data_IF_355202219258
#
_entry.id   IF_355202219258
#
_cell.length_a   1.000
_cell.length_b   1.000
_cell.length_c   1.000
_cell.angle_alpha   90.00
_cell.angle_beta   90.00
_cell.angle_gamma   90.00
#
_symmetry.space_group_name_H-M   'P 1'
#
loop_
_entity.id
_entity.type
_entity.pdbx_description
1 polymer ?
#
# COMPACT_ATOMS: atom_id res chain seq x y z
N UNK A 1 23.56 14.78 -5.13
CA UNK A 1 23.42 16.17 -4.60
C UNK A 1 22.30 16.73 -5.74
N UNK A 2 22.58 17.03 -6.88
CA UNK A 2 21.77 17.51 -7.68
C UNK A 2 20.34 16.96 -7.67
N UNK A 3 19.71 15.79 -8.23
CA UNK A 3 18.74 14.71 -8.41
C UNK A 3 17.39 15.38 -7.07
N UNK A 4 18.40 15.14 -5.88
CA UNK A 4 17.50 14.84 -4.45
C UNK A 4 16.73 16.60 -4.37
N UNK A 5 17.63 17.89 -4.91
CA UNK A 5 16.93 19.08 -4.28
C UNK A 5 15.67 19.28 -4.67
N UNK A 6 15.44 19.06 -6.37
CA UNK A 6 13.84 19.10 -7.06
C UNK A 6 13.10 17.65 -6.61
N UNK A 7 13.78 16.10 -6.24
CA UNK A 7 13.29 15.32 -5.78
C UNK A 7 12.43 15.33 -4.58
N UNK A 8 13.17 15.88 -3.55
CA UNK A 8 13.04 15.69 -2.09
C UNK A 8 11.21 15.78 -1.98
N UNK A 9 10.57 16.76 -2.97
CA UNK A 9 9.30 17.51 -2.52
C UNK A 9 7.80 16.16 -3.24
N UNK A 10 8.47 15.48 -4.17
CA UNK A 10 8.25 14.29 -4.56
C UNK A 10 8.26 13.04 -3.76
N UNK A 11 9.08 12.78 -2.96
CA UNK A 11 9.43 11.63 -2.38
C UNK A 11 9.27 11.69 -1.01
N UNK A 12 9.01 13.13 0.13
CA UNK A 12 8.47 13.10 1.24
C UNK A 12 7.06 13.16 0.94
N UNK A 13 6.27 12.76 2.48
CA UNK A 13 5.13 13.07 2.61
C UNK A 13 4.86 13.68 3.59
N UNK A 14 5.90 14.36 4.04
CA UNK A 14 5.47 15.37 5.64
C UNK A 14 5.80 16.80 4.68
N UNK A 15 6.06 17.44 5.84
CA UNK A 15 5.93 18.83 6.21
C UNK A 15 7.07 19.50 5.16
N UNK A 16 7.46 20.28 4.75
CA UNK A 16 8.88 20.50 4.01
C UNK A 16 9.42 21.77 4.87
N UNK A 17 9.66 21.51 5.78
CA UNK A 17 9.93 22.49 7.18
C UNK A 17 10.57 21.47 7.94
N UNK A 18 10.25 19.80 8.15
CA UNK A 18 10.87 19.01 8.72
C UNK A 18 12.06 19.08 8.95
N UNK A 19 13.05 18.36 9.99
CA UNK A 19 14.57 18.42 9.48
C UNK A 19 15.03 17.05 9.06
N UNK A 20 13.90 16.21 8.67
CA UNK A 20 14.08 15.17 7.53
C UNK A 20 14.49 15.14 6.32
N UNK A 21 13.17 16.55 6.09
CA UNK A 21 13.07 16.89 5.22
C UNK A 21 14.58 17.74 3.85
N UNK A 22 15.06 18.53 4.96
CA UNK A 22 15.71 19.17 4.84
C UNK A 22 17.25 18.46 4.45
N UNK A 23 17.15 17.22 5.68
CA UNK A 23 18.51 16.62 5.44
C UNK A 23 18.14 15.86 4.17
N UNK A 24 17.29 15.35 3.29
CA UNK A 24 17.01 14.71 2.00
C UNK A 24 17.60 15.64 0.77
N UNK A 25 16.77 17.28 1.21
CA UNK A 25 17.32 18.26 0.69
C UNK A 25 18.72 18.41 -0.28
N UNK A 26 19.75 18.63 1.37
CA UNK A 26 20.70 18.97 1.41
C UNK A 26 21.69 17.40 0.85
N UNK A 27 20.80 16.30 1.22
CA UNK A 27 21.75 15.14 1.06
C UNK A 27 23.34 15.34 2.24
N UNK A 28 22.81 15.76 3.69
CA UNK A 28 23.87 15.47 4.61
C UNK A 28 23.98 14.16 5.17
N UNK A 29 25.24 13.89 5.08
CA UNK A 29 25.57 12.69 6.01
C UNK A 29 25.39 12.62 7.76
N UNK A 30 25.30 13.68 8.28
CA UNK A 30 25.50 13.86 9.64
C UNK A 30 23.89 14.57 10.07
N UNK A 31 22.75 14.62 9.13
CA UNK A 31 21.50 14.58 9.33
C UNK A 31 20.80 13.31 9.97
N UNK A 32 19.17 13.51 10.68
CA UNK A 32 18.61 11.86 10.87
C UNK A 32 18.76 11.46 9.16
N UNK A 33 18.77 9.87 9.13
CA UNK A 33 19.01 8.84 8.81
C UNK A 33 17.45 8.88 8.31
N UNK A 34 17.56 8.79 6.24
CA UNK A 34 16.22 8.56 5.92
C UNK A 34 16.74 7.38 4.60
N UNK A 35 16.27 6.36 4.85
CA UNK A 35 16.71 5.25 3.91
C UNK A 35 15.11 4.71 3.13
N UNK A 36 15.13 4.64 1.97
CA UNK A 36 13.86 3.97 1.66
C UNK A 36 14.69 2.45 1.29
N UNK A 37 13.26 1.76 1.22
CA UNK A 37 13.65 0.50 0.79
C UNK A 37 12.54 0.17 -0.41
N UNK A 38 13.28 -0.32 -1.69
CA UNK A 38 12.30 -0.42 -2.81
C UNK A 38 12.04 -2.07 -3.20
N UNK A 39 13.11 -2.61 -2.83
CA UNK A 39 12.75 -4.37 -2.81
C UNK A 39 13.40 -4.81 -2.01
N UNK A 40 13.01 -6.58 -1.79
CA UNK A 40 13.62 -7.40 -0.80
C UNK A 40 13.94 -7.95 -2.02
N UNK A 41 15.35 -8.67 -1.68
CA UNK A 41 16.23 -9.40 -2.93
C UNK A 41 16.09 -10.46 -1.93
N UNK A 42 16.01 -11.78 -2.41
CA UNK A 42 15.75 -12.95 -2.46
C UNK A 42 17.74 -13.65 -2.32
N UNK A 43 18.15 -14.76 -1.24
CA UNK A 43 19.45 -14.82 -0.64
C UNK A 43 19.40 -16.16 -0.90
N UNK A 44 20.47 -16.51 -1.60
CA UNK A 44 20.87 -18.16 -1.40
C UNK A 44 20.60 -18.80 -0.06
N UNK A 45 20.89 -18.06 0.93
CA UNK A 45 20.37 -18.37 2.39
C UNK A 45 19.34 -18.85 2.26
N UNK A 46 18.65 -19.95 2.36
CA UNK A 46 16.96 -20.21 2.72
C UNK A 46 16.41 -19.80 3.51
N UNK A 47 15.43 -18.28 3.50
CA UNK A 47 14.60 -18.21 4.09
C UNK A 47 15.52 -15.98 4.42
N UNK A 48 16.33 -15.89 4.03
CA UNK A 48 16.43 -14.39 4.24
C UNK A 48 16.62 -13.50 3.18
N UNK A 49 16.01 -12.25 3.25
CA UNK A 49 16.27 -11.44 2.26
C UNK A 49 16.79 -9.97 2.45
N UNK A 50 17.57 -9.62 1.69
CA UNK A 50 18.25 -8.46 2.05
C UNK A 50 17.35 -6.98 1.73
N UNK A 51 17.29 -6.11 2.39
CA UNK A 51 15.97 -5.61 1.79
C UNK A 51 17.42 -4.04 1.04
N UNK A 52 16.58 -3.97 0.12
CA UNK A 52 17.37 -3.22 -0.94
C UNK A 52 17.02 -1.71 -0.81
N UNK A 53 18.26 -0.79 -0.77
CA UNK A 53 17.37 0.70 -0.31
C UNK A 53 18.68 1.76 -1.02
N UNK A 54 17.84 2.61 -0.75
CA UNK A 54 19.05 3.70 -0.96
C UNK A 54 18.77 5.14 0.37
N UNK A 55 19.94 5.30 0.51
CA UNK A 55 20.16 6.65 1.78
C UNK A 55 20.00 7.94 1.29
N UNK A 56 18.94 8.70 1.56
CA UNK A 56 18.71 10.05 1.19
C UNK A 56 19.01 10.50 1.78
N UNK A 57 19.66 10.47 3.24
CA UNK A 57 19.91 11.33 4.63
C UNK A 57 20.28 10.92 5.33
N UNK A 58 21.69 11.32 6.39
CA UNK A 58 21.98 10.47 7.38
C UNK A 58 23.06 9.97 6.86
N UNK A 59 23.67 8.74 7.76
CA UNK A 59 24.75 7.48 7.36
C UNK A 59 24.15 6.65 8.89
N UNK A 60 24.10 5.23 7.58
CA UNK A 60 23.46 4.05 7.96
C UNK A 60 24.80 3.48 8.74
N UNK A 61 24.91 2.71 10.02
CA UNK A 61 25.61 1.72 10.23
C UNK A 61 25.52 0.58 11.23
N UNK A 62 26.35 -0.23 10.66
CA UNK A 62 26.38 -1.81 11.16
C UNK A 62 25.69 -1.93 12.82
N UNK A 63 24.79 -2.32 13.06
CA UNK A 63 24.51 -2.63 14.76
C UNK A 63 23.52 -1.14 15.14
N UNK A 64 23.51 0.07 14.17
CA UNK A 64 22.41 0.95 14.34
C UNK A 64 20.98 0.71 15.19
N UNK A 65 20.43 1.37 15.68
CA UNK A 65 18.77 1.70 16.34
C UNK A 65 18.38 2.04 15.24
N UNK A 66 17.23 1.54 14.21
CA UNK A 66 16.36 2.09 13.16
C UNK A 66 15.08 2.15 13.74
N UNK A 67 14.42 3.34 12.90
CA UNK A 67 12.95 3.14 13.12
C UNK A 67 12.50 2.50 11.85
N UNK A 68 12.31 1.11 11.22
CA UNK A 68 11.30 0.69 10.46
C UNK A 68 9.87 0.66 9.93
N UNK A 69 9.15 1.87 9.01
CA UNK A 69 7.98 2.54 8.61
C UNK A 69 7.51 1.73 8.04
N UNK A 70 6.61 0.97 7.93
CA UNK A 70 5.85 0.23 7.03
C UNK A 70 5.03 1.22 6.03
N UNK A 71 4.12 1.13 4.48
CA UNK A 71 3.94 1.93 4.16
C UNK A 71 2.78 2.89 4.63
N UNK A 72 1.77 2.04 5.11
CA UNK A 72 0.83 2.76 6.27
C UNK A 72 0.99 3.31 7.21
N UNK A 73 2.42 3.34 7.56
CA UNK A 73 2.97 4.31 8.86
C UNK A 73 2.19 5.61 9.04
N UNK A 74 2.12 5.98 9.71
CA UNK A 74 1.37 7.20 9.91
C UNK A 74 1.78 8.11 11.32
N UNK A 75 3.12 9.53 11.41
CA UNK A 75 3.54 9.78 12.43
C UNK A 75 2.26 9.90 13.58
N UNK A 76 2.40 9.99 14.39
CA UNK A 76 2.02 9.59 15.96
C UNK A 76 1.08 8.50 16.28
N UNK A 77 0.64 7.90 15.16
CA UNK A 77 0.24 6.15 15.24
C UNK A 77 1.67 4.95 15.71
N UNK A 78 1.50 3.76 16.48
CA UNK A 78 2.54 3.21 16.60
C UNK A 78 2.05 1.74 15.48
N UNK A 79 1.14 1.76 14.86
CA UNK A 79 0.99 0.82 13.96
C UNK A 79 2.13 1.30 12.53
N UNK A 80 2.19 0.03 12.54
CA UNK A 80 3.18 -0.30 11.16
C UNK A 80 5.01 0.37 12.05
N UNK A 81 4.83 0.74 12.64
CA UNK A 81 6.11 1.26 13.63
C UNK A 81 7.03 -0.06 13.98
N UNK A 82 8.27 -0.38 13.65
CA UNK A 82 9.19 -1.38 13.92
C UNK A 82 10.31 -0.92 14.74
N UNK A 83 11.08 -0.60 16.28
CA UNK A 83 12.33 -0.34 16.25
C UNK A 83 13.21 -1.37 16.25
N UNK A 84 14.06 -1.38 15.65
CA UNK A 84 15.09 -2.63 15.83
C UNK A 84 16.45 -2.13 15.01
N UNK A 85 17.45 -3.12 15.59
CA UNK A 85 18.81 -2.79 15.78
C UNK A 85 19.01 -3.29 14.03
N UNK A 86 20.01 -2.40 13.29
CA UNK A 86 20.39 -3.29 11.77
C UNK A 86 21.34 -4.04 11.84
N UNK A 87 21.30 -5.18 11.31
CA UNK A 87 22.30 -6.63 11.72
C UNK A 87 23.64 -6.38 11.11
N UNK A 88 23.53 -5.98 9.97
CA UNK A 88 24.26 -5.70 8.92
C UNK A 88 24.66 -4.91 7.68
N UNK A 89 25.32 -3.99 7.22
CA UNK A 89 25.13 -3.19 5.77
C UNK A 89 26.35 -4.24 4.99
N UNK A 90 25.34 -4.05 3.71
CA UNK A 90 26.05 -4.83 2.23
C UNK A 90 26.02 -3.85 1.66
N UNK A 91 27.03 -3.90 0.56
CA UNK A 91 27.12 -3.46 -0.67
C UNK A 91 26.95 -4.58 -1.60
N UNK A 92 25.78 -4.55 -2.68
CA UNK A 92 25.58 -5.50 -3.68
C UNK A 92 25.88 -5.42 -4.83
N UNK A 93 26.84 -5.78 -5.22
CA UNK A 93 27.96 -5.56 -6.48
C UNK A 93 27.20 -6.70 -7.01
N UNK A 94 25.92 -6.61 -7.69
CA UNK A 94 25.32 -7.98 -8.33
C UNK A 94 25.24 -9.39 -7.93
N UNK A 95 25.80 -10.33 -8.15
CA UNK A 95 25.97 -11.44 -7.62
C UNK A 95 26.92 -11.61 -6.22
N UNK A 96 27.78 -10.65 -5.77
CA UNK A 96 28.62 -10.65 -4.64
C UNK A 96 27.81 -9.69 -4.10
N UNK A 97 28.34 -10.29 -2.49
CA UNK A 97 27.80 -9.15 -1.51
C UNK A 97 28.65 -9.01 -0.49
N UNK A 98 29.57 -7.56 -0.59
CA UNK A 98 30.19 -7.04 0.80
C UNK A 98 30.22 -6.28 1.94
N UNK A 99 30.12 -7.05 3.14
CA UNK A 99 29.94 -6.40 4.28
C UNK A 99 30.71 -5.09 4.60
N UNK A 100 30.03 -3.72 4.27
CA UNK A 100 29.98 -2.11 4.75
C UNK A 100 30.24 -1.93 6.15
N UNK A 101 30.98 -1.62 6.87
CA UNK A 101 30.95 -0.99 8.70
C UNK A 101 29.65 0.72 8.53
N UNK A 102 29.85 1.47 7.36
CA UNK A 102 28.82 2.62 7.04
C UNK A 102 28.58 2.82 5.29
N UNK A 103 27.42 3.41 5.37
CA UNK A 103 26.72 3.49 4.26
C UNK A 103 26.72 5.02 4.43
N UNK A 104 27.35 6.04 3.67
CA UNK A 104 26.41 7.47 4.18
C UNK A 104 25.55 8.02 2.63
N UNK A 105 24.75 8.99 2.92
CA UNK A 105 23.88 9.32 1.96
C UNK A 105 23.88 9.67 0.46
N UNK A 106 23.09 9.28 -0.23
CA UNK A 106 23.43 9.41 -1.57
C UNK A 106 23.19 7.58 -2.18
N UNK A 107 24.07 7.17 -1.02
CA UNK A 107 24.22 5.77 -2.19
C UNK A 107 23.60 4.32 -1.91
N UNK A 108 23.02 3.53 -2.58
CA UNK A 108 22.42 2.58 -2.46
C UNK A 108 23.26 1.36 -1.84
N UNK A 109 22.52 0.69 -0.75
CA UNK A 109 23.05 -0.47 0.24
C UNK A 109 21.90 -1.67 0.09
N UNK A 110 21.99 -2.54 0.78
CA UNK A 110 21.66 -3.93 1.32
C UNK A 110 21.50 -3.79 2.41
N UNK A 111 20.96 -4.10 3.27
CA UNK A 111 20.62 -4.35 5.01
C UNK A 111 20.33 -5.72 5.28
N UNK A 112 20.81 -6.18 6.03
CA UNK A 112 20.25 -7.39 6.74
C UNK A 112 19.70 -7.41 8.04
N UNK A 113 18.63 -7.86 8.54
CA UNK A 113 17.88 -8.39 9.32
C UNK A 113 16.93 -7.39 9.81
N UNK A 114 16.63 -6.43 8.40
CA UNK A 114 14.84 -6.06 8.24
C UNK A 114 13.93 -6.81 7.72
N UNK A 115 14.01 -7.78 7.09
CA UNK A 115 12.95 -8.92 6.04
C UNK A 115 12.11 -9.47 7.11
N UNK A 116 11.85 -9.30 8.11
CA UNK A 116 10.64 -9.39 9.33
C UNK A 116 9.85 -8.77 9.33
N UNK A 117 10.17 -7.20 9.22
CA UNK A 117 9.27 -6.35 9.56
C UNK A 117 8.88 -5.62 8.74
N UNK A 118 9.34 -6.04 7.22
CA UNK A 118 9.09 -5.37 6.42
C UNK A 118 8.34 -6.67 4.59
N UNK A 119 7.69 -5.90 4.31
CA UNK A 119 7.39 -7.32 2.98
C UNK A 119 7.64 -6.67 1.93
N UNK A 120 7.40 -5.21 1.29
CA UNK A 120 7.90 -4.99 -0.13
C UNK A 120 8.49 -3.24 -0.02
N UNK A 121 8.20 -2.23 0.75
CA UNK A 121 8.32 -1.09 0.90
C UNK A 121 8.31 -0.75 2.56
N UNK A 122 9.36 0.71 2.59
CA UNK A 122 9.35 1.29 3.83
C UNK A 122 10.27 1.70 4.03
N UNK A 123 9.98 2.48 4.80
CA UNK A 123 11.24 4.10 5.22
C UNK A 123 11.95 3.57 6.78
N UNK A 124 13.11 3.45 6.14
CA UNK A 124 13.64 3.79 7.89
C UNK A 124 14.79 5.05 8.43
N UNK A 125 14.15 5.18 9.54
CA UNK A 125 14.72 6.40 10.13
C UNK A 125 15.09 6.60 11.21
N UNK A 126 15.61 7.68 11.87
CA UNK A 126 16.40 7.65 13.52
C UNK A 126 15.51 8.60 13.67
N UNK A 127 14.63 9.66 13.20
CA UNK A 127 14.23 11.40 13.71
C UNK A 127 12.74 10.27 14.26
N UNK A 128 12.19 10.60 15.15
CA UNK A 128 10.90 9.99 15.56
C UNK A 128 9.69 10.68 15.15
N UNK A 129 9.78 12.23 14.53
CA UNK A 129 9.02 13.00 13.73
C UNK A 129 8.72 12.65 12.19
N UNK A 130 9.17 11.94 12.01
CA UNK A 130 9.46 11.75 10.38
C UNK A 130 8.40 11.16 10.23
N UNK A 131 8.26 11.63 8.53
CA UNK A 131 6.99 11.48 7.19
C UNK A 131 7.65 9.76 6.78
N UNK A 132 7.36 9.09 6.27
CA UNK A 132 7.05 8.26 5.18
C UNK A 132 7.64 9.14 3.89
N UNK A 133 8.69 7.74 3.20
CA UNK A 133 8.48 8.42 1.92
C UNK A 133 7.29 7.91 1.38
N UNK A 134 7.21 8.61 -0.24
CA UNK A 134 6.07 8.23 -0.85
C UNK A 134 5.98 7.07 -1.03
N UNK A 135 5.20 6.18 -0.96
CA UNK A 135 5.29 4.39 -1.18
C UNK A 135 4.82 4.52 -2.59
N UNK A 136 5.81 3.33 -3.55
CA UNK A 136 5.17 3.04 -4.95
C UNK A 136 3.45 2.94 -5.14
N UNK A 137 3.03 4.01 -5.52
CA UNK A 137 2.11 3.04 -6.49
C UNK A 137 2.04 2.26 -7.45
N UNK A 138 1.60 1.76 -7.83
CA UNK A 138 1.59 0.60 -8.56
C UNK A 138 0.54 1.02 -9.81
N UNK A 139 0.82 1.55 -10.98
CA UNK A 139 -0.02 1.93 -11.92
C UNK A 139 -0.70 0.85 -12.80
N UNK A 140 -0.41 -0.46 -12.38
CA UNK A 140 -0.66 -1.83 -12.86
C UNK A 140 -1.79 -2.48 -11.65
N UNK A 141 -2.57 -2.49 -11.62
CA UNK A 141 -3.30 -3.62 -10.55
C UNK A 141 -3.39 -5.14 -11.20
N UNK A 142 -3.00 -5.99 -10.72
CA UNK A 142 -3.03 -7.49 -10.41
C UNK A 142 -4.44 -7.60 -10.96
N UNK A 143 -4.90 -8.43 -12.02
CA UNK A 143 -5.73 -8.51 -13.14
C UNK A 143 -6.08 -10.12 -13.49
N UNK A 144 -4.93 -10.40 -13.23
CA UNK A 144 -4.67 -12.38 -13.53
C UNK A 144 -4.80 -12.68 -12.22
N UNK A 145 -5.85 -13.81 -11.62
CA UNK A 145 -5.77 -14.65 -10.51
C UNK A 145 -5.89 -16.16 -11.03
N UNK A 146 -5.30 -16.66 -9.70
CA UNK A 146 -5.27 -18.50 -9.95
C UNK A 146 -4.97 -18.67 -8.64
N UNK A 147 -6.14 -20.09 -8.35
CA UNK A 147 -6.19 -20.74 -7.33
C UNK A 147 -4.54 -21.02 -7.33
N UNK A 148 -4.27 -21.52 -5.93
CA UNK A 148 -3.26 -22.08 -5.71
C UNK A 148 -3.01 -23.28 -4.75
N UNK A 149 -3.12 -24.76 -4.80
CA UNK A 149 -3.16 -25.60 -3.64
C UNK A 149 -1.69 -26.35 -3.52
N UNK A 150 -1.74 -26.58 -2.10
CA UNK A 150 -0.78 -28.02 -2.81
C UNK A 150 -1.23 -29.43 -2.50
N UNK A 151 -0.29 -29.97 -4.08
CA UNK A 151 -0.74 -31.31 -4.21
C UNK A 151 -1.00 -32.36 -2.85
N UNK A 152 0.09 -32.29 -1.66
CA UNK A 152 -0.38 -33.07 -0.50
C UNK A 152 -0.90 -31.98 0.40
N UNK A 153 -1.74 -32.26 1.14
CA UNK A 153 -2.51 -31.06 2.38
C UNK A 153 -1.45 -31.11 3.50
N UNK A 154 -0.66 -32.15 3.55
CA UNK A 154 0.69 -32.65 4.56
C UNK A 154 1.58 -30.99 4.51
N UNK A 155 1.91 -30.42 2.89
CA UNK A 155 2.75 -29.55 2.79
C UNK A 155 2.21 -28.44 3.09
N UNK A 156 1.02 -27.73 3.55
CA UNK A 156 -0.10 -26.79 3.40
C UNK A 156 1.40 -25.30 4.07
N UNK A 157 1.81 -25.83 5.48
CA UNK A 157 2.31 -25.00 5.98
C UNK A 157 3.36 -24.03 5.56
N UNK A 158 4.24 -25.85 4.30
CA UNK A 158 5.51 -24.63 3.27
C UNK A 158 4.85 -23.80 2.36
N UNK A 159 3.58 -24.06 1.84
CA UNK A 159 2.76 -23.27 0.56
C UNK A 159 2.74 -21.93 1.16
N UNK A 160 2.09 -21.88 2.81
CA UNK A 160 1.80 -20.40 3.12
C UNK A 160 3.38 -19.60 3.14
N UNK A 161 3.92 -20.37 3.96
CA UNK A 161 5.82 -19.53 4.08
C UNK A 161 6.15 -19.34 2.42
N UNK A 162 5.77 -20.32 1.59
CA UNK A 162 6.28 -19.85 0.43
C UNK A 162 5.77 -18.78 -0.11
N UNK A 163 3.70 -18.69 -0.39
CA UNK A 163 3.63 -17.83 -0.59
C UNK A 163 4.26 -16.00 0.42
N UNK A 164 3.81 -16.44 1.27
CA UNK A 164 4.96 -15.16 1.86
C UNK A 164 5.67 -14.71 1.58
N UNK A 165 6.76 -15.61 0.81
CA UNK A 165 8.39 -15.31 0.47
C UNK A 165 8.24 -14.81 -0.97
N UNK A 166 7.20 -15.00 -1.26
CA UNK A 166 6.84 -14.74 -3.26
C UNK A 166 6.32 -13.09 -3.06
N UNK A 167 5.59 -13.18 -1.86
CA UNK A 167 4.74 -11.47 -1.58
C UNK A 167 6.05 -10.39 -1.13
N UNK A 168 7.46 -10.63 -1.05
CA UNK A 168 8.28 -10.07 -0.66
C UNK A 168 8.90 -10.25 -1.90
N UNK A 169 9.34 -10.96 -2.51
CA UNK A 169 10.26 -10.69 -3.36
C UNK A 169 9.96 -10.34 -4.89
N UNK A 170 8.51 -10.06 -5.30
CA UNK A 170 7.91 -9.09 -5.97
C UNK A 170 6.18 -8.54 -5.83
N UNK A 171 7.21 -7.08 -5.89
CA UNK A 171 5.83 -6.27 -5.45
C UNK A 171 4.73 -6.23 -6.12
N UNK A 172 4.52 -6.81 -6.79
CA UNK A 172 3.35 -6.73 -7.66
C UNK A 172 2.54 -7.87 -7.44
N UNK A 173 3.03 -8.85 -7.24
CA UNK A 173 2.38 -10.20 -6.24
C UNK A 173 0.97 -9.72 -5.30
N UNK A 174 0.00 -10.25 -5.57
CA UNK A 174 -1.04 -10.58 -4.16
C UNK A 174 -1.28 -11.60 -3.82
N UNK A 175 -1.18 -11.84 -2.59
CA UNK A 175 -1.02 -13.23 -2.27
C UNK A 175 -2.56 -13.47 -1.72
N UNK A 176 -3.66 -13.54 -1.41
CA UNK A 176 -4.94 -13.25 -1.15
C UNK A 176 -5.48 -14.66 -0.33
N UNK A 177 -6.09 -14.69 1.26
CA UNK A 177 -6.79 -15.91 1.36
C UNK A 177 -8.01 -15.88 1.08
N UNK A 178 -8.85 -16.23 0.73
CA UNK A 178 -10.54 -15.99 0.50
C UNK A 178 -11.03 -16.71 1.42
N UNK A 179 -12.33 -16.13 1.97
CA UNK A 179 -12.72 -16.80 3.24
C UNK A 179 -12.98 -18.25 2.81
N UNK A 180 -13.13 -18.76 1.38
CA UNK A 180 -13.26 -20.37 1.24
C UNK A 180 -12.26 -20.95 1.74
N UNK A 181 -11.01 -20.37 2.08
CA UNK A 181 -9.77 -20.87 2.45
C UNK A 181 -8.60 -21.38 1.32
N UNK A 182 -9.31 -20.94 0.29
CA UNK A 182 -8.51 -21.16 -0.92
C UNK A 182 -7.64 -20.07 -1.14
N UNK A 183 -6.16 -20.43 -1.35
CA UNK A 183 -4.71 -19.47 -1.86
C UNK A 183 -4.88 -18.67 -3.35
N UNK A 184 -4.99 -17.56 -2.94
CA UNK A 184 -5.20 -16.72 -4.66
C UNK A 184 -3.81 -16.41 -4.52
N UNK A 185 -3.19 -16.26 -5.86
CA UNK A 185 -1.93 -15.90 -6.35
C UNK A 185 -2.36 -14.81 -7.65
N UNK A 186 -2.30 -13.25 -7.61
CA UNK A 186 -3.13 -12.35 -8.31
C UNK A 186 -1.36 -11.57 -9.01
N UNK A 187 -1.18 -11.55 -10.49
CA UNK A 187 -0.35 -11.06 -11.16
C UNK A 187 -0.87 -9.80 -12.06
N UNK A 188 0.22 -9.21 -12.56
CA UNK A 188 -0.48 -8.44 -13.40
C UNK A 188 -0.90 -8.85 -14.95
N UNK A 189 -0.38 -9.89 -15.52
CA UNK A 189 -0.36 -10.72 -16.49
C UNK A 189 0.07 -12.39 -16.56
N UNK A 190 -0.17 -13.39 -17.50
CA UNK A 190 -0.44 -14.58 -17.53
C UNK A 190 1.51 -14.93 -17.65
N UNK A 191 2.33 -13.74 -18.29
CA UNK A 191 3.68 -14.45 -18.08
C UNK A 191 4.22 -14.33 -17.20
N UNK A 192 3.84 -13.42 -16.32
CA UNK A 192 4.31 -12.68 -15.37
C UNK A 192 3.87 -13.62 -14.04
N UNK A 193 2.33 -14.39 -14.13
CA UNK A 193 2.05 -15.25 -12.86
C UNK A 193 2.84 -16.45 -13.42
N UNK A 194 3.39 -16.78 -14.68
CA UNK A 194 3.30 -18.44 -14.78
C UNK A 194 5.07 -17.83 -14.38
N UNK A 195 5.50 -17.88 -14.31
CA UNK A 195 6.98 -16.88 -13.67
C UNK A 195 7.28 -17.26 -12.14
N UNK A 196 5.73 -16.62 -11.84
CA UNK A 196 6.04 -16.75 -10.18
C UNK A 196 5.14 -17.83 -9.57
N UNK A 197 4.70 -18.70 -10.72
CA UNK A 197 3.97 -20.05 -9.72
C UNK A 197 5.37 -20.88 -10.41
N UNK A 198 6.46 -20.61 -10.88
CA UNK A 198 7.32 -21.46 -11.42
C UNK A 198 8.55 -21.57 -9.94
N UNK A 199 8.66 -19.84 -9.65
CA UNK A 199 9.47 -19.39 -8.53
C UNK A 199 8.93 -19.92 -7.15
N UNK A 200 7.86 -19.76 -6.94
CA UNK A 200 6.86 -20.63 -5.80
C UNK A 200 7.30 -21.95 -5.71
N UNK A 201 6.93 -22.91 -6.90
CA UNK A 201 7.56 -24.32 -7.00
C UNK A 201 8.93 -24.74 -7.02
N UNK A 202 9.88 -24.16 -7.50
CA UNK A 202 11.20 -24.56 -7.45
C UNK A 202 11.65 -24.06 -5.84
N UNK A 203 11.44 -22.27 -6.06
CA UNK A 203 12.70 -21.96 -5.08
C UNK A 203 11.96 -21.84 -3.68
N UNK A 204 10.54 -20.80 -3.48
CA UNK A 204 10.18 -20.80 -2.20
C UNK A 204 9.22 -21.49 -1.55
N UNK A 205 8.66 -22.87 -2.27
CA UNK A 205 7.98 -23.84 -1.31
C UNK A 205 8.26 -24.96 -1.58
N UNK A 206 9.43 -25.45 -2.81
CA UNK A 206 10.13 -26.31 -3.24
C UNK A 206 8.83 -28.01 -3.08
N UNK A 207 7.55 -27.61 -3.43
CA UNK A 207 6.34 -28.53 -3.67
C UNK A 207 5.72 -28.55 -4.41
N UNK A 208 5.19 -29.91 -5.13
CA UNK A 208 4.16 -29.67 -5.80
C UNK A 208 2.97 -29.20 -5.55
N UNK A 209 2.80 -28.08 -6.49
CA UNK A 209 1.58 -27.13 -6.67
C UNK A 209 0.47 -27.91 -7.60
N UNK A 210 -0.76 -27.60 -7.07
CA UNK A 210 -2.27 -27.65 -8.14
C UNK A 210 -2.33 -26.13 -8.59
N UNK A 211 -2.51 -25.94 -10.13
CA UNK A 211 -2.95 -24.82 -10.06
C UNK A 211 -4.17 -24.74 -10.96
N UNK A 212 -5.52 -23.36 -10.61
CA UNK A 212 -6.38 -23.44 -11.50
C UNK A 212 -6.10 -23.07 -12.88
N UNK A 213 -7.27 -22.48 -13.72
CA UNK A 213 -6.95 -21.64 -14.61
C UNK A 213 -6.86 -20.56 -14.30
N UNK A 214 -6.12 -19.64 -15.17
CA UNK A 214 -6.58 -18.35 -14.83
C UNK A 214 -7.76 -17.81 -14.96
N UNK A 215 -8.07 -16.83 -14.08
CA UNK A 215 -9.49 -15.79 -13.92
C UNK A 215 -9.38 -14.70 -14.26
N UNK A 216 -9.75 -14.01 -14.78
CA UNK A 216 -9.56 -12.42 -14.68
C UNK A 216 -10.19 -11.91 -13.67
N UNK A 217 -10.17 -10.52 -13.07
CA UNK A 217 -10.45 -9.97 -11.43
C UNK A 217 -11.92 -9.26 -12.40
N UNK A 218 -12.88 -9.68 -12.17
CA UNK A 218 -13.96 -8.38 -12.34
C UNK A 218 -14.13 -7.22 -11.72
N UNK A 219 -14.73 -6.26 -11.84
CA UNK A 219 -14.99 -5.11 -11.05
C UNK A 219 -17.15 -5.15 -11.20
N UNK A 220 -17.51 -4.86 -10.13
CA UNK A 220 -19.09 -4.26 -9.83
C UNK A 220 -19.29 -2.83 -10.58
N UNK A 221 -20.11 -2.41 -10.96
CA UNK A 221 -20.24 -0.69 -11.36
C UNK A 221 -22.15 -1.27 -11.47
N UNK A 222 -22.47 0.16 -11.69
CA UNK A 222 -23.97 0.49 -11.94
C UNK A 222 -24.17 1.03 -13.01
N UNK A 223 -24.71 0.97 -14.01
CA UNK A 223 -24.94 1.52 -15.05
C UNK A 223 -26.67 3.07 -15.01
N UNK A 224 -27.16 2.79 -13.79
CA UNK A 224 -28.42 3.65 -14.01
C UNK A 224 -28.55 3.98 -12.59
N UNK A 225 -29.48 4.94 -12.01
CA UNK A 225 -29.55 5.01 -10.54
C UNK A 225 -30.70 4.11 -10.26
N UNK A 226 -30.92 3.68 -8.82
CA UNK A 226 -31.56 3.09 -7.98
C UNK A 226 -32.80 3.43 -8.74
N UNK A 227 -34.35 2.61 -9.09
CA UNK A 227 -35.47 2.73 -9.09
C UNK A 227 -36.13 2.85 -7.57
N UNK A 228 -35.76 1.55 -6.85
CA UNK A 228 -36.29 2.49 -5.67
C UNK A 228 -35.05 2.77 -4.54
N UNK A 229 -35.71 3.27 -3.46
CA UNK A 229 -35.21 3.84 -2.36
C UNK A 229 -34.64 2.94 -1.57
N UNK A 230 -33.37 2.02 -1.14
CA UNK A 230 -33.45 0.73 -0.23
C UNK A 230 -33.00 1.47 0.68
N UNK A 231 -34.03 0.39 1.69
CA UNK A 231 -33.62 0.14 3.05
C UNK A 231 -33.39 -0.53 4.07
N UNK A 232 -32.38 -0.37 4.39
CA UNK A 232 -31.67 -1.25 5.43
C UNK A 232 -32.45 -1.33 6.85
N UNK A 233 -32.25 -1.89 7.84
CA UNK A 233 -32.82 -2.35 9.12
C UNK A 233 -31.45 -2.85 10.16
N UNK A 234 -30.79 -2.23 11.33
CA UNK A 234 -30.06 -2.89 11.58
C UNK A 234 -30.62 -4.30 12.60
N UNK A 235 -30.29 -4.63 12.93
CA UNK A 235 -30.58 -6.02 14.09
C UNK A 235 -31.19 -6.34 15.08
N UNK A 236 -30.69 -4.36 15.24
CA UNK A 236 -31.90 -4.20 16.85
C UNK A 236 -32.55 -3.27 16.56
N UNK A 237 -33.38 -3.38 14.97
CA UNK A 237 -34.35 -2.98 14.69
C UNK A 237 -34.71 -1.08 15.00
N UNK A 238 -33.81 -0.75 15.60
CA UNK A 238 -34.04 0.97 15.67
C UNK A 238 -33.28 1.43 14.93
N UNK A 239 -32.26 0.93 13.97
CA UNK A 239 -31.75 2.20 13.42
C UNK A 239 -32.17 1.38 11.96
N UNK A 240 -32.18 2.67 10.44
CA UNK A 240 -33.00 2.60 9.70
C UNK A 240 -31.92 3.18 9.00
N UNK A 241 -31.50 2.85 7.67
CA UNK A 241 -31.02 3.46 6.35
C UNK A 241 -31.22 3.46 5.05
N UNK A 242 -31.47 4.68 4.19
CA UNK A 242 -31.66 4.34 3.41
C UNK A 242 -30.76 5.03 2.39
N UNK A 243 -30.42 4.40 1.17
CA UNK A 243 -29.67 5.05 0.08
C UNK A 243 -29.87 4.62 -1.10
N UNK A 244 -29.56 4.63 -1.65
CA UNK A 244 -29.40 5.21 -3.55
C UNK A 244 -28.39 5.02 -3.91
N UNK A 245 -28.29 4.33 -5.21
CA UNK A 245 -26.57 4.16 -5.82
C UNK A 245 -27.24 4.97 -7.10
N UNK A 246 -26.13 5.73 -7.69
CA UNK A 246 -26.19 5.90 -9.30
C UNK A 246 -24.73 5.73 -9.86
N UNK A 247 -24.60 5.83 -11.20
CA UNK A 247 -23.58 5.68 -11.68
C UNK A 247 -22.47 6.94 -11.82
N UNK A 248 -21.21 6.97 -11.72
CA UNK A 248 -20.52 8.14 -11.86
C UNK A 248 -20.13 8.77 -12.73
N UNK A 249 -20.35 9.88 -13.27
CA UNK A 249 -19.80 10.32 -14.69
C UNK A 249 -18.58 9.80 -14.80
N UNK A 250 -18.64 9.44 -16.55
CA UNK A 250 -16.96 9.57 -16.97
C UNK A 250 -16.24 10.05 -16.96
N UNK A 251 -14.80 9.35 -16.36
CA UNK A 251 -13.69 10.39 -16.08
C UNK A 251 -13.55 10.94 -14.73
N UNK A 252 -14.67 10.62 -13.85
CA UNK A 252 -14.17 10.76 -12.33
C UNK A 252 -13.41 9.54 -11.95
N UNK A 253 -13.85 8.76 -12.00
CA UNK A 253 -13.27 7.12 -11.51
C UNK A 253 -11.52 7.43 -11.99
N UNK A 254 -11.01 7.71 -13.08
CA UNK A 254 -9.82 7.49 -13.70
C UNK A 254 -9.08 9.16 -12.80
N UNK A 255 -10.01 10.24 -12.68
CA UNK A 255 -9.04 11.60 -11.96
C UNK A 255 -9.01 10.61 -10.42
N UNK A 256 -9.52 9.75 -9.76
CA UNK A 256 -9.57 9.58 -8.28
C UNK A 256 -8.03 8.93 -8.49
N UNK A 257 -7.70 7.94 -9.03
CA UNK A 257 -7.10 7.04 -9.89
C UNK A 257 -5.75 7.64 -9.59
N UNK A 258 -5.99 8.81 -10.46
CA UNK A 258 -4.80 9.20 -10.95
C UNK A 258 -4.37 10.45 -9.35
N UNK A 259 -5.26 10.82 -9.06
CA UNK A 259 -5.19 11.28 -7.52
C UNK A 259 -5.39 12.87 -7.92
N UNK A 260 -6.16 13.07 -8.55
CA UNK A 260 -6.33 14.78 -8.87
C UNK A 260 -7.41 15.17 -8.26
N UNK A 261 -8.14 14.16 -7.68
CA UNK A 261 -9.28 14.06 -6.46
C UNK A 261 -8.82 13.30 -5.53
N UNK A 262 -8.50 13.92 -4.57
CA UNK A 262 -7.96 12.87 -3.32
C UNK A 262 -8.91 13.37 -1.99
N UNK A 263 -9.18 12.22 -1.08
CA UNK A 263 -9.72 12.37 0.62
C UNK A 263 -9.31 13.28 1.18
N UNK A 264 -7.54 13.50 1.23
CA UNK A 264 -6.58 14.65 1.52
C UNK A 264 -7.31 15.95 1.81
N UNK A 265 -7.61 16.51 0.05
CA UNK A 265 -7.68 17.95 -0.33
C UNK A 265 -8.48 18.21 0.69
N UNK A 266 -8.48 19.84 0.64
CA UNK A 266 -9.68 20.99 1.12
C UNK A 266 -10.97 20.36 0.46
N UNK A 267 -12.03 20.52 1.83
CA UNK A 267 -13.29 20.09 0.54
C UNK A 267 -14.11 20.99 -0.18
N UNK A 268 -13.71 22.41 -0.09
CA UNK A 268 -13.92 23.49 -0.95
C UNK A 268 -13.33 23.20 -2.19
N UNK A 269 -11.82 23.18 -2.37
CA UNK A 269 -11.49 23.04 -3.35
C UNK A 269 -11.97 21.47 -4.55
N UNK A 270 -11.90 20.52 -3.80
CA UNK A 270 -12.13 19.39 -4.18
C UNK A 270 -13.97 19.72 -4.78
N UNK A 271 -15.07 20.41 -4.10
CA UNK A 271 -15.61 20.76 -4.59
C UNK A 271 -16.01 21.44 -5.59
N UNK A 272 -15.14 22.64 -5.80
CA UNK A 272 -15.28 23.68 -7.13
C UNK A 272 -14.45 22.58 -8.01
N UNK A 273 -13.36 21.54 -8.15
CA UNK A 273 -13.14 20.78 -9.37
C UNK A 273 -13.91 19.98 -9.41
N UNK A 274 -14.76 19.41 -8.90
CA UNK A 274 -16.09 18.42 -9.20
C UNK A 274 -16.97 19.65 -9.93
N UNK A 275 -17.38 20.53 -9.66
CA UNK A 275 -18.24 21.46 -9.85
C UNK A 275 -17.86 21.69 -11.62
N UNK A 276 -16.50 22.18 -11.65
CA UNK A 276 -16.15 22.64 -13.14
C UNK A 276 -15.74 21.98 -14.03
N UNK A 277 -15.71 20.27 -13.38
CA UNK A 277 -15.38 19.24 -14.45
C UNK A 277 -16.51 18.16 -15.14
N UNK A 278 -17.49 18.27 -13.85
CA UNK A 278 -18.03 17.16 -13.76
C UNK A 278 -20.01 17.42 -13.30
N UNK A 279 -19.72 18.84 -13.46
CA UNK A 279 -21.51 19.66 -13.23
C UNK A 279 -21.99 19.12 -11.76
N UNK A 280 -21.01 18.57 -11.01
CA UNK A 280 -21.63 18.39 -9.11
C UNK A 280 -22.23 19.48 -8.55
N UNK A 281 -23.48 19.64 -7.64
CA UNK A 281 -23.96 20.52 -7.02
C UNK A 281 -22.54 20.90 -5.90
N UNK A 282 -22.33 21.89 -5.95
CA UNK A 282 -21.65 21.90 -4.70
C UNK A 282 -21.48 22.20 -3.64
N UNK A 283 -22.62 21.99 -3.19
CA UNK A 283 -23.22 21.66 -1.89
C UNK A 283 -23.19 20.17 -1.96
N UNK A 284 -23.50 19.27 -2.67
CA UNK A 284 -23.58 18.13 -2.32
C UNK A 284 -22.04 17.29 -2.60
N UNK A 285 -20.90 17.74 -3.29
CA UNK A 285 -19.18 17.76 -3.38
C UNK A 285 -18.82 18.22 -1.94
N UNK A 286 -19.39 18.81 -1.28
CA UNK A 286 -19.08 19.37 -0.22
C UNK A 286 -19.36 18.25 0.93
N UNK A 287 -20.49 17.52 0.80
CA UNK A 287 -20.94 16.65 1.83
C UNK A 287 -20.35 15.00 1.74
N UNK A 288 -19.20 15.42 0.90
CA UNK A 288 -18.70 13.61 0.26
C UNK A 288 -17.92 13.28 1.69
N UNK A 289 -18.41 12.05 2.22
CA UNK A 289 -17.63 11.45 3.31
C UNK A 289 -16.85 10.71 3.59
N UNK A 290 -16.82 9.77 2.56
CA UNK A 290 -15.35 9.19 2.26
C UNK A 290 -15.13 8.50 0.30
N UNK A 291 -14.16 8.11 0.24
CA UNK A 291 -13.61 7.11 -1.11
C UNK A 291 -13.35 6.16 -0.70
N UNK A 292 -14.01 5.03 -1.47
CA UNK A 292 -13.80 3.83 -1.05
C UNK A 292 -13.13 2.65 -2.34
N UNK A 293 -12.72 1.63 -2.49
CA UNK A 293 -12.65 1.09 -1.18
C UNK A 293 -10.77 1.73 -1.02
N UNK A 294 -10.22 1.13 0.10
CA UNK A 294 -9.42 1.71 1.04
C UNK A 294 -9.19 2.89 1.11
N UNK A 295 -10.20 4.13 1.34
CA UNK A 295 -9.99 5.33 1.31
C UNK A 295 -10.07 5.48 -0.10
N UNK A 296 -9.06 5.41 -0.92
CA UNK A 296 -8.69 6.46 -2.34
C UNK A 296 -9.33 5.13 -3.72
N UNK A 297 -10.31 4.56 -3.43
CA UNK A 297 -11.21 3.87 -4.99
C UNK A 297 -11.66 4.80 -5.20
N UNK A 298 -12.35 4.26 -6.40
CA UNK A 298 -13.36 4.97 -7.32
C UNK A 298 -14.62 4.88 -7.11
N UNK A 299 -14.60 4.63 -5.68
CA UNK A 299 -16.54 5.01 -5.26
C UNK A 299 -16.42 5.76 -4.34
N UNK A 300 -17.89 6.73 -4.11
CA UNK A 300 -17.85 8.20 -3.22
C UNK A 300 -19.29 7.67 -2.34
N UNK A 301 -19.16 8.21 -1.21
CA UNK A 301 -20.21 7.86 -0.62
C UNK A 301 -20.31 9.58 0.05
N UNK A 302 -21.84 9.95 -0.83
CA UNK A 302 -22.41 11.16 -0.10
C UNK A 302 -23.61 11.48 1.00
N UNK A 303 -23.50 12.37 1.66
CA UNK A 303 -24.99 12.53 3.07
C UNK A 303 -25.80 13.60 2.19
N UNK A 304 -26.40 13.06 1.60
CA UNK A 304 -28.08 13.52 0.91
C UNK A 304 -29.30 13.82 2.23
N UNK A 305 -28.62 13.56 3.36
CA UNK A 305 -29.66 13.74 4.48
C UNK A 305 -30.32 14.99 4.96
N UNK A 306 -31.35 15.39 5.73
CA UNK A 306 -31.83 16.58 6.21
C UNK A 306 -32.65 16.32 7.55
N UNK A 307 -32.50 17.27 8.75
CA UNK A 307 -32.89 16.83 9.73
C UNK A 307 -32.41 15.80 10.91
N UNK A 308 -31.40 15.23 10.25
CA UNK A 308 -31.30 14.18 11.43
C UNK A 308 -30.11 14.84 12.91
N UNK A 309 -30.41 14.55 13.81
CA UNK A 309 -29.71 14.87 15.05
C UNK A 309 -28.53 14.01 15.42
N UNK A 310 -28.46 13.18 15.38
CA UNK A 310 -26.89 12.18 15.48
C UNK A 310 -25.87 11.88 14.13
N UNK A 311 -26.53 12.40 13.03
CA UNK A 311 -25.67 12.10 12.04
C UNK A 311 -24.15 12.14 12.47
N UNK A 312 -23.46 12.70 13.09
CA UNK A 312 -22.01 12.29 13.22
C UNK A 312 -21.06 11.68 13.96
N UNK A 313 -22.56 10.83 14.56
CA UNK A 313 -22.07 9.79 15.71
C UNK A 313 -21.95 8.32 14.94
N UNK A 314 -23.01 8.47 13.94
CA UNK A 314 -22.95 7.26 13.52
C UNK A 314 -21.64 7.18 11.80
N UNK A 315 -21.11 8.19 11.63
CA UNK A 315 -20.41 8.69 10.36
C UNK A 315 -19.55 7.84 10.43
N UNK A 316 -18.37 7.25 11.28
CA UNK A 316 -17.41 6.05 11.43
C UNK A 316 -18.06 4.82 10.61
N UNK A 317 -18.76 4.50 11.46
CA UNK A 317 -19.56 3.38 11.68
C UNK A 317 -20.31 3.10 9.85
N UNK A 318 -20.69 4.17 9.10
CA UNK A 318 -21.10 4.08 8.02
C UNK A 318 -19.57 3.95 6.50
N UNK A 319 -18.71 4.79 7.21
CA UNK A 319 -17.61 4.83 6.34
C UNK A 319 -16.90 3.19 6.71
N UNK A 320 -17.10 2.99 7.43
CA UNK A 320 -16.41 1.61 7.73
C UNK A 320 -16.99 0.54 6.92
N UNK A 321 -18.10 0.57 6.97
CA UNK A 321 -19.30 -0.39 6.19
C UNK A 321 -19.22 -0.10 4.84
N UNK A 322 -18.93 0.75 4.22
CA UNK A 322 -19.03 1.53 2.81
C UNK A 322 -17.73 0.92 2.50
N UNK A 323 -16.52 1.10 3.44
CA UNK A 323 -14.98 0.39 2.51
C UNK A 323 -15.19 -1.08 2.65
N UNK A 324 -16.03 -1.65 3.11
CA UNK A 324 -15.98 -3.29 3.31
C UNK A 324 -17.39 -3.71 2.22
N UNK A 325 -18.15 -2.92 1.94
CA UNK A 325 -19.14 -3.22 0.84
C UNK A 325 -18.52 -2.76 -0.47
N UNK A 326 -17.67 -1.94 -0.86
CA UNK A 326 -16.81 -1.52 -2.15
C UNK A 326 -15.70 -2.38 -2.10
#
# INVERSE_FOLDING_TARGET
>A
VVAQKYRAELLYEGPQDDEAFMGIKTCDSTAPLMMYISKMVPTSDKGRFYAFGRVFSGCVQTGQKARIMGPNYVPGKKEDLYVKNIQRTILMMGRYTEPIEDVPCGNICGLVGVDQYLIKTGTITTFEHAHNLRVMKFSVSPVVRVAVEPRNPADLPKLVEGLKRLAKSDPMVQCIIEESGEHIVAGAGELHLEICLKDLEEDHACIPIKVSDPVVSYRETVSEESDIMCLSKSPNKHNRIFLKARPMPDGLAEDIDKGDVTPRQEFKARARYLNEKYDYDVNEARKIWCFGPEGTGPNVLMDCTKGVQYLNEIKDSCIAGFQWAT
#
